data_IF_132548490096
#
_entry.id   IF_132548490096
#
_cell.length_a   1.000
_cell.length_b   1.000
_cell.length_c   1.000
_cell.angle_alpha   90.00
_cell.angle_beta   90.00
_cell.angle_gamma   90.00
#
_symmetry.space_group_name_H-M   'P 1'
#
loop_
_entity.id
_entity.type
_entity.pdbx_description
1 polymer ?
#
# COMPACT_ATOMS: atom_id res chain seq x y z
N UNK A 1 12.16 8.90 -3.05
CA UNK A 1 11.30 8.09 -1.81
C UNK A 1 10.39 7.33 -1.95
N UNK A 2 10.44 6.26 -1.74
CA UNK A 2 9.12 5.57 -1.92
C UNK A 2 8.30 5.53 -1.25
N UNK A 3 7.02 5.78 -2.37
CA UNK A 3 5.42 6.33 -1.84
C UNK A 3 4.89 5.59 -2.34
N UNK A 4 3.89 4.82 -1.80
CA UNK A 4 2.33 4.22 -2.13
C UNK A 4 1.11 5.04 -2.52
N UNK A 5 0.13 4.99 -3.40
CA UNK A 5 -0.48 5.74 -3.77
C UNK A 5 -1.95 4.69 -3.59
N UNK A 6 -3.12 4.81 -2.74
CA UNK A 6 -3.86 4.10 -2.38
C UNK A 6 -5.05 4.61 -2.49
N UNK A 7 -5.82 4.26 -3.06
CA UNK A 7 -7.66 4.98 -3.27
C UNK A 7 -7.22 6.97 -3.06
N UNK A 8 -6.88 7.33 -3.87
CA UNK A 8 -6.48 8.88 -3.32
C UNK A 8 -5.73 9.41 -2.95
N UNK A 9 -5.12 8.49 -1.16
CA UNK A 9 -4.41 8.69 -0.13
C UNK A 9 -2.62 7.92 -0.59
N UNK A 10 -1.76 9.20 -0.66
CA UNK A 10 -0.65 9.16 -0.43
C UNK A 10 0.52 8.61 1.13
N UNK A 11 0.78 7.30 0.87
CA UNK A 11 1.93 7.66 1.85
C UNK A 11 3.20 7.30 1.43
N UNK A 12 4.05 8.20 2.02
CA UNK A 12 4.85 9.40 2.02
C UNK A 12 5.87 8.49 2.36
N UNK A 13 6.94 8.05 2.20
CA UNK A 13 8.21 7.73 2.94
C UNK A 13 8.25 6.29 3.29
N UNK A 14 7.70 4.98 2.69
CA UNK A 14 7.43 3.99 2.80
C UNK A 14 9.14 3.26 2.83
N UNK A 15 8.87 2.46 3.76
CA UNK A 15 10.52 1.42 4.26
C UNK A 15 10.40 0.94 2.88
N UNK A 16 11.86 0.47 2.14
CA UNK A 16 12.00 -0.10 0.79
C UNK A 16 11.52 -1.65 1.41
N UNK A 17 11.96 -2.29 2.37
CA UNK A 17 10.89 -3.52 2.29
C UNK A 17 9.51 -3.71 2.46
N UNK A 18 8.80 -3.06 3.18
CA UNK A 18 7.27 -2.74 2.63
C UNK A 18 6.97 -2.79 1.94
N UNK A 19 7.82 -1.33 0.83
CA UNK A 19 7.23 -1.36 -0.69
C UNK A 19 7.41 -2.40 -1.57
N UNK A 20 8.50 -3.14 -1.74
CA UNK A 20 9.06 -4.62 -2.31
C UNK A 20 7.84 -5.59 -1.67
N UNK A 21 7.65 -5.48 -0.55
CA UNK A 21 6.24 -6.32 -0.18
C UNK A 21 4.82 -6.31 -0.45
N UNK A 22 4.90 -5.12 -0.49
CA UNK A 22 3.57 -5.16 -1.22
C UNK A 22 3.41 -4.82 -2.74
N UNK A 23 4.41 -4.39 -3.46
CA UNK A 23 4.25 -4.47 -4.98
C UNK A 23 4.74 -6.38 -5.33
N UNK A 24 5.12 -7.71 -4.31
CA UNK A 24 4.91 -8.79 -4.17
C UNK A 24 3.51 -9.52 -4.68
N UNK A 25 3.26 -8.89 -2.95
CA UNK A 25 1.94 -8.87 -2.67
C UNK A 25 0.46 -8.71 -3.70
N UNK A 26 0.81 -7.31 -4.47
CA UNK A 26 -0.30 -6.57 -5.89
C UNK A 26 0.26 -7.44 -7.02
N UNK A 27 1.58 -8.09 -6.82
CA UNK A 27 1.65 -8.93 -8.40
C UNK A 27 0.65 -10.48 -8.09
N UNK A 28 0.99 -11.08 -6.75
CA UNK A 28 0.43 -12.14 -6.54
C UNK A 28 -1.07 -12.41 -6.59
N UNK A 29 -1.80 -11.10 -6.18
CA UNK A 29 -3.64 -11.48 -5.92
C UNK A 29 -3.63 -10.90 -7.76
N UNK A 30 -2.82 -10.29 -8.64
CA UNK A 30 -3.30 -9.87 -9.60
C UNK A 30 -3.37 -10.94 -10.71
N UNK A 31 -2.34 -11.74 -10.39
CA UNK A 31 -2.48 -13.43 -10.84
C UNK A 31 -3.09 -14.63 -10.46
N UNK A 32 -3.79 -14.16 -9.42
CA UNK A 32 -5.28 -15.29 -9.08
C UNK A 32 -4.80 -15.39 -7.92
N UNK A 33 -3.55 -15.37 -7.69
CA UNK A 33 -3.50 -15.95 -6.09
C UNK A 33 -3.64 -14.94 -4.76
N UNK A 34 -4.79 -15.61 -4.04
CA UNK A 34 -6.28 -15.35 -2.84
C UNK A 34 -6.95 -14.06 -3.78
N UNK A 35 -7.79 -14.00 -2.63
CA UNK A 35 -8.90 -13.14 -2.53
C UNK A 35 -8.59 -11.71 -2.29
N UNK A 36 -7.43 -10.83 -2.02
CA UNK A 36 -6.93 -9.70 -1.45
C UNK A 36 -5.30 -9.75 -0.75
N UNK A 37 -5.09 -9.08 -0.50
CA UNK A 37 -3.64 -8.93 0.43
C UNK A 37 -4.12 -7.54 2.07
N UNK A 38 -3.23 -7.65 2.76
CA UNK A 38 -3.56 -6.59 3.89
C UNK A 38 -2.01 -6.50 4.16
N UNK A 39 -2.02 -4.70 3.75
CA UNK A 39 -0.70 -4.34 4.51
C UNK A 39 -0.72 -2.72 5.36
N UNK A 40 0.11 -2.63 6.60
CA UNK A 40 -0.08 -1.81 6.83
C UNK A 40 1.26 -0.76 6.66
N UNK A 41 0.81 0.52 6.57
CA UNK A 41 1.43 1.75 6.30
C UNK A 41 1.32 2.46 7.28
N UNK A 42 2.45 3.28 7.65
CA UNK A 42 1.80 5.08 8.03
C UNK A 42 1.61 6.15 6.94
N UNK A 43 0.55 7.04 7.24
CA UNK A 43 0.23 7.48 6.66
C UNK A 43 -0.66 8.69 7.45
N UNK A 44 -1.22 9.69 6.38
CA UNK A 44 -1.38 10.84 7.04
C UNK A 44 -2.52 10.39 7.60
N UNK A 45 -2.93 11.30 9.06
CA UNK A 45 -3.79 11.20 9.76
C UNK A 45 -4.44 12.55 10.35
N UNK A 46 -5.06 12.57 11.35
CA UNK A 46 -5.87 14.10 11.45
C UNK A 46 -4.62 14.75 12.30
N UNK A 47 -5.18 15.82 11.82
CA UNK A 47 -4.29 17.24 12.02
C UNK A 47 -2.64 17.28 12.23
N UNK A 48 -2.39 16.44 11.04
CA UNK A 48 -1.10 16.52 10.88
C UNK A 48 -0.07 15.66 11.52
N UNK A 49 -0.74 14.52 11.96
CA UNK A 49 -0.15 13.64 12.97
C UNK A 49 -0.34 11.88 11.86
N UNK A 50 1.29 11.75 11.84
CA UNK A 50 1.12 10.36 10.51
C UNK A 50 0.41 9.20 11.65
N UNK A 51 -0.61 8.07 11.12
CA UNK A 51 -1.39 7.44 11.56
C UNK A 51 -1.37 6.01 10.93
N UNK A 52 -1.25 4.97 12.01
CA UNK A 52 -1.32 3.43 11.70
C UNK A 52 -2.77 2.83 10.60
N UNK A 53 -2.43 2.92 9.22
CA UNK A 53 -3.15 2.41 8.49
C UNK A 53 -3.15 0.86 8.28
N UNK A 54 -4.34 0.04 8.27
CA UNK A 54 -4.24 -1.17 7.56
C UNK A 54 -4.89 -1.19 6.47
N UNK A 55 -4.73 -1.81 5.31
CA UNK A 55 -4.82 -1.47 4.03
C UNK A 55 -5.40 -2.90 3.30
N UNK A 56 -6.77 -2.89 3.32
CA UNK A 56 -6.99 -4.34 2.42
C UNK A 56 -7.28 -3.79 1.02
N UNK A 57 -6.79 -4.84 0.31
CA UNK A 57 -7.12 -4.66 -1.35
C UNK A 57 -6.91 -5.69 -1.97
N UNK A 58 -7.99 -5.65 -3.19
CA UNK A 58 -8.16 -6.87 -3.40
C UNK A 58 -7.89 -7.34 -5.29
N UNK A 59 -7.89 -8.00 -5.88
CA UNK A 59 -7.53 -7.75 -7.43
C UNK A 59 -8.50 -6.84 -8.09
N UNK A 60 -7.38 -6.31 -8.90
CA UNK A 60 -8.32 -5.06 -9.38
C UNK A 60 -8.47 -3.29 -8.80
N UNK A 61 -7.80 -3.54 -7.63
CA UNK A 61 -7.83 -2.24 -6.56
C UNK A 61 -7.01 -1.11 -6.97
N UNK A 62 -6.79 -0.04 -7.16
CA UNK A 62 -6.32 1.24 -7.77
C UNK A 62 -4.52 1.25 -6.66
N UNK A 63 -4.18 0.43 -7.07
CA UNK A 63 -2.43 0.97 -6.36
C UNK A 63 -1.59 1.17 -6.78
N UNK A 64 -0.46 2.38 -6.52
CA UNK A 64 -0.13 2.95 -7.58
C UNK A 64 1.18 3.15 -6.57
N UNK A 65 2.52 2.52 -7.37
CA UNK A 65 4.14 2.70 -6.57
C UNK A 65 4.78 3.74 -7.37
N UNK A 66 5.40 4.36 -6.75
CA UNK A 66 6.37 5.57 -6.87
C UNK A 66 7.76 5.67 -6.03
N UNK A 67 8.75 5.59 -7.13
CA UNK A 67 10.22 5.43 -6.17
C UNK A 67 11.06 6.38 -6.37
#
# INVERSE_FOLDING_TARGET
>A
MASIVFNGITYEQVEPAVFEAARELVEAISNGQGTGALISLTGPGDAGVDTWHRIYFTPGAPITFIE
#
